data_IF_769091101099
#
_entry.id   IF_769091101099
#
_cell.length_a   1.000
_cell.length_b   1.000
_cell.length_c   1.000
_cell.angle_alpha   90.00
_cell.angle_beta   90.00
_cell.angle_gamma   90.00
#
_symmetry.space_group_name_H-M   'P 1'
#
loop_
_entity.id
_entity.type
_entity.pdbx_description
1 polymer ?
#
# COMPACT_ATOMS: atom_id res chain seq x y z
N UNK A 1 -5.52 18.45 -18.64
CA UNK A 1 -4.87 17.91 -18.01
C UNK A 1 -5.55 17.18 -16.73
N UNK A 2 -5.63 16.06 -16.19
CA UNK A 2 -5.20 14.88 -16.26
C UNK A 2 -5.87 13.52 -15.35
N UNK A 3 -6.59 12.93 -15.92
CA UNK A 3 -6.94 11.91 -15.09
C UNK A 3 -6.50 10.68 -15.48
N UNK A 4 -5.21 10.32 -15.71
CA UNK A 4 -4.39 9.24 -15.89
C UNK A 4 -3.69 8.90 -14.46
N UNK A 5 -3.55 9.89 -13.55
CA UNK A 5 -1.79 9.47 -12.57
C UNK A 5 -2.44 8.67 -11.45
N UNK A 6 -3.69 8.73 -11.34
CA UNK A 6 -3.95 7.76 -9.98
C UNK A 6 -3.91 6.33 -10.17
N UNK A 7 -4.48 5.81 -11.43
CA UNK A 7 -4.02 4.30 -11.85
C UNK A 7 -2.88 4.31 -11.54
N UNK A 8 -1.97 4.54 -12.51
CA UNK A 8 -0.34 4.36 -11.78
C UNK A 8 0.24 5.02 -10.37
N UNK A 9 -0.18 5.71 -9.68
CA UNK A 9 0.47 5.71 -8.21
C UNK A 9 -0.35 4.64 -7.82
N UNK A 10 -1.55 4.17 -7.88
CA UNK A 10 -2.09 2.67 -7.16
C UNK A 10 -1.70 1.30 -7.83
N UNK A 11 -1.38 1.28 -9.39
CA UNK A 11 -0.48 0.11 -9.48
C UNK A 11 0.57 -0.17 -8.99
N UNK A 12 1.95 1.24 -9.01
CA UNK A 12 3.17 1.15 -8.39
C UNK A 12 2.90 0.46 -6.85
N UNK A 13 2.04 1.25 -5.64
CA UNK A 13 1.55 0.92 -4.87
C UNK A 13 1.34 -1.34 -4.75
N UNK A 14 0.55 -1.44 -5.38
CA UNK A 14 0.43 -2.41 -5.53
C UNK A 14 1.03 -3.49 -6.22
N UNK A 15 2.12 -3.10 -6.59
CA UNK A 15 2.96 -3.71 -7.32
C UNK A 15 4.17 -4.04 -5.87
N UNK A 16 4.67 -2.98 -5.31
CA UNK A 16 5.03 -3.28 -4.06
C UNK A 16 4.79 -4.24 -2.88
N UNK A 17 3.81 -4.19 -3.03
CA UNK A 17 3.02 -4.54 -1.94
C UNK A 17 3.35 -6.11 -2.64
N UNK A 18 3.02 -6.64 -3.45
CA UNK A 18 2.88 -7.67 -4.27
C UNK A 18 4.16 -8.41 -4.14
N UNK A 19 4.98 -7.55 -4.36
CA UNK A 19 6.74 -8.05 -3.90
C UNK A 19 7.11 -8.69 -2.35
N UNK A 20 6.42 -8.34 -1.40
CA UNK A 20 6.31 -8.38 0.19
C UNK A 20 6.67 -9.97 -0.10
N UNK A 21 7.42 -10.54 0.48
CA UNK A 21 7.88 -12.00 0.57
C UNK A 21 6.50 -12.61 1.90
N UNK A 22 6.55 -13.77 1.80
CA UNK A 22 5.83 -14.46 3.20
C UNK A 22 6.65 -14.44 4.82
N UNK A 23 5.90 -14.14 5.58
CA UNK A 23 7.10 -13.64 7.08
C UNK A 23 7.82 -12.66 6.94
N UNK A 24 7.34 -11.30 5.96
CA UNK A 24 7.99 -9.49 6.15
C UNK A 24 6.37 -9.48 6.01
N UNK A 25 7.06 -8.00 6.71
CA UNK A 25 6.38 -6.81 6.62
C UNK A 25 6.50 -5.54 6.36
N UNK A 26 6.17 -4.86 5.80
CA UNK A 26 6.37 -3.56 5.63
C UNK A 26 5.69 -2.12 6.16
N UNK A 27 5.72 -1.24 6.28
CA UNK A 27 4.97 0.19 6.79
C UNK A 27 4.71 0.77 5.71
N UNK A 28 3.24 1.60 6.14
CA UNK A 28 2.68 2.31 4.99
C UNK A 28 3.91 3.51 4.97
N UNK A 29 4.77 4.10 5.64
CA UNK A 29 5.80 5.33 5.50
C UNK A 29 6.48 4.20 4.48
N UNK A 30 6.97 3.65 4.16
CA UNK A 30 7.86 2.85 3.49
C UNK A 30 7.69 2.64 2.14
N UNK A 31 6.62 2.17 2.16
CA UNK A 31 6.01 2.27 0.90
C UNK A 31 5.88 3.25 0.19
N UNK A 32 5.01 4.17 0.89
CA UNK A 32 4.89 5.81 0.75
C UNK A 32 6.05 6.16 -0.24
N UNK A 33 7.12 6.41 0.89
CA UNK A 33 9.04 6.83 0.64
C UNK A 33 9.29 6.12 -1.11
N UNK A 34 9.28 4.95 -1.10
CA UNK A 34 9.69 3.70 -1.92
C UNK A 34 8.71 4.69 -3.21
N UNK A 35 7.65 5.02 -3.24
CA UNK A 35 6.54 5.59 -4.64
C UNK A 35 6.68 6.79 -4.25
N UNK A 36 7.11 8.06 -3.67
CA UNK A 36 6.76 9.26 -3.87
C UNK A 36 5.36 9.22 -3.27
N UNK A 37 4.89 9.16 -2.25
CA UNK A 37 3.31 9.48 -1.95
C UNK A 37 3.45 9.41 -0.29
N UNK A 38 2.34 9.78 -0.22
CA UNK A 38 1.99 10.03 1.54
C UNK A 38 1.51 8.65 2.54
N UNK A 39 1.69 7.96 3.46
CA UNK A 39 1.30 6.89 4.10
C UNK A 39 -0.32 7.27 3.97
N UNK A 40 -0.52 7.93 4.05
CA UNK A 40 -2.24 7.76 4.08
C UNK A 40 -2.92 7.74 2.43
N UNK A 41 -1.78 8.21 1.10
CA UNK A 41 -2.29 7.64 0.28
C UNK A 41 -2.41 5.90 -0.04
N UNK A 42 -1.02 5.59 0.47
CA UNK A 42 -1.37 3.99 0.72
C UNK A 42 -2.06 3.52 1.46
N UNK A 43 -3.01 3.61 2.31
CA UNK A 43 -3.55 3.62 3.09
C UNK A 43 -5.02 3.57 2.33
N UNK A 44 -5.18 4.82 1.73
CA UNK A 44 -6.33 5.08 0.73
C UNK A 44 -6.32 4.06 -0.24
N UNK A 45 -5.25 3.42 -0.88
CA UNK A 45 -4.86 2.75 -2.03
C UNK A 45 -5.03 1.34 -1.50
N UNK A 46 -4.98 0.56 -0.43
CA UNK A 46 -5.31 -0.75 0.12
C UNK A 46 -6.84 -0.30 1.09
N UNK A 47 -7.29 0.73 1.09
CA UNK A 47 -9.06 0.23 1.16
C UNK A 47 -9.53 0.92 0.14
N UNK A 48 -9.04 1.28 -1.15
CA UNK A 48 -9.60 0.85 -2.22
C UNK A 48 -9.68 -0.44 -2.94
N UNK A 49 -9.11 -1.26 -2.11
CA UNK A 49 -9.42 -2.38 -3.16
C UNK A 49 -10.80 -3.24 -3.01
N UNK A 50 -11.10 -4.12 -3.96
CA UNK A 50 -12.02 -4.94 -3.85
C UNK A 50 -11.88 -6.01 -3.00
N UNK A 51 -12.93 -6.52 -1.98
CA UNK A 51 -13.21 -7.82 -1.20
C UNK A 51 -12.56 -8.76 -2.57
N UNK A 52 -11.54 -9.29 -1.44
CA UNK A 52 -10.98 -10.80 -2.46
C UNK A 52 -9.72 -10.16 -3.50
N UNK A 53 -9.14 -8.93 -2.84
CA UNK A 53 -7.82 -8.79 -3.81
C UNK A 53 -7.08 -9.74 -3.68
N UNK A 54 -5.73 -10.26 -4.68
CA UNK A 54 -4.80 -11.10 -4.18
C UNK A 54 -3.23 -10.23 -3.58
N UNK A 55 -4.16 -8.61 -3.84
CA UNK A 55 -2.76 -7.91 -2.90
C UNK A 55 -2.88 -8.46 -1.86
N UNK A 56 -2.00 -8.39 -1.33
CA UNK A 56 -1.62 -8.91 0.58
C UNK A 56 -1.56 -7.73 1.31
N UNK A 57 -2.31 -7.34 1.40
CA UNK A 57 -2.61 -5.54 2.04
C UNK A 57 -2.58 -5.97 3.95
N UNK A 58 -2.18 -7.05 4.18
CA UNK A 58 -2.18 -7.81 6.14
C UNK A 58 -0.30 -7.62 6.02
N UNK A 59 0.19 -7.03 5.22
CA UNK A 59 1.79 -6.99 5.46
C UNK A 59 2.01 -5.81 5.76
N UNK A 60 1.30 -4.74 5.01
CA UNK A 60 1.74 -3.50 5.72
C UNK A 60 0.60 -3.40 6.82
N UNK A 61 1.62 -2.42 7.87
CA UNK A 61 1.41 -2.35 9.46
C UNK A 61 1.86 -0.89 9.54
N UNK A 62 1.45 -0.14 10.53
CA UNK A 62 1.73 1.16 11.03
C UNK A 62 3.57 1.02 10.87
N UNK A 63 4.06 2.56 11.55
CA UNK A 63 5.09 2.96 12.01
C UNK A 63 5.80 2.05 13.26
N UNK A 64 4.70 2.19 14.29
CA UNK A 64 5.37 1.55 15.19
C UNK A 64 4.80 -0.64 15.12
N UNK A 65 4.90 -0.78 14.06
CA UNK A 65 5.17 -2.26 14.13
C UNK A 65 3.73 -2.99 14.54
N UNK A 66 2.51 -2.47 14.33
CA UNK A 66 1.14 -2.63 14.96
C UNK A 66 0.40 -2.86 13.53
N UNK A 67 -0.53 -3.24 13.73
CA UNK A 67 -2.04 -3.36 12.76
C UNK A 67 -2.45 -2.20 13.16
N UNK A 68 -3.03 -1.18 12.35
CA UNK A 68 -3.94 -0.45 12.29
C UNK A 68 -5.19 -0.17 13.24
N UNK A 69 -5.84 -0.02 14.49
CA UNK A 69 -6.56 -0.51 14.49
C UNK A 69 -7.62 0.30 13.20
N UNK A 70 -9.03 -0.08 13.31
CA UNK A 70 -9.69 0.21 11.73
C UNK A 70 -10.69 1.25 12.25
#
# INVERSE_FOLDING_TARGET
MSKKETGSLFSAIYALVFKIPPGHVTTYGQIARAVGCTARTVGFAMAALPSGSDVPWQRVINAQGKISPR
#
